data_IF_896052491721
#
_entry.id   IF_896052491721
#
_cell.length_a   1.000
_cell.length_b   1.000
_cell.length_c   1.000
_cell.angle_alpha   90.00
_cell.angle_beta   90.00
_cell.angle_gamma   90.00
#
_symmetry.space_group_name_H-M   'P 1'
#
loop_
_entity.id
_entity.type
_entity.pdbx_description
1 polymer ?
#
# COMPACT_ATOMS: atom_id res chain seq x y z
N UNK A 1 20.99 -6.72 -19.11
CA UNK A 1 20.11 -5.09 -18.78
C UNK A 1 19.68 -5.30 -17.73
N UNK A 2 20.16 -4.06 -16.21
CA UNK A 2 19.46 -4.27 -14.96
C UNK A 2 18.74 -3.17 -14.95
N UNK A 3 17.53 -3.09 -15.31
CA UNK A 3 16.42 -1.94 -15.11
C UNK A 3 16.27 -1.91 -13.63
N UNK A 4 17.10 -1.13 -12.79
CA UNK A 4 16.89 -0.16 -11.40
C UNK A 4 15.49 0.66 -11.82
N UNK A 5 14.83 -0.14 -11.15
CA UNK A 5 12.85 0.56 -10.90
C UNK A 5 13.33 0.95 -9.81
N UNK A 6 12.69 2.34 -10.06
CA UNK A 6 12.80 3.60 -8.06
C UNK A 6 11.55 2.68 -7.35
N UNK A 7 12.21 1.91 -6.47
CA UNK A 7 11.44 1.25 -5.50
C UNK A 7 10.38 2.57 -4.44
N UNK A 8 9.96 2.93 -4.78
CA UNK A 8 8.83 3.58 -3.71
C UNK A 8 8.09 2.77 -2.81
N UNK A 9 8.54 3.04 -1.36
CA UNK A 9 7.99 2.71 -0.35
C UNK A 9 7.12 3.33 0.39
N UNK A 10 5.79 3.32 0.41
CA UNK A 10 4.80 4.55 1.00
C UNK A 10 4.99 3.83 2.50
N UNK A 11 5.81 2.50 3.13
CA UNK A 11 5.92 2.34 4.19
C UNK A 11 7.21 2.23 4.95
N UNK A 12 8.01 3.06 4.31
CA UNK A 12 9.23 3.56 5.01
C UNK A 12 9.67 3.10 6.53
N UNK A 13 10.31 2.39 7.15
CA UNK A 13 10.70 2.06 8.48
C UNK A 13 10.48 3.24 9.37
N UNK A 14 10.02 3.99 9.52
CA UNK A 14 9.99 5.03 10.41
C UNK A 14 10.71 4.98 11.77
N UNK A 15 11.88 4.73 11.80
CA UNK A 15 12.49 4.77 12.93
C UNK A 15 12.43 5.56 14.34
N UNK A 16 11.55 5.84 14.73
CA UNK A 16 11.34 6.87 15.50
C UNK A 16 12.12 6.70 16.80
N UNK A 17 13.33 7.88 16.42
CA UNK A 17 14.64 7.75 17.43
C UNK A 17 13.61 8.64 19.03
N UNK A 18 13.36 8.09 19.58
CA UNK A 18 12.25 8.34 20.97
C UNK A 18 13.44 9.31 21.16
N UNK A 19 13.42 10.65 21.93
CA UNK A 19 14.46 11.37 22.20
C UNK A 19 14.57 11.13 23.52
N UNK A 20 15.37 11.27 24.11
CA UNK A 20 15.84 10.64 25.26
C UNK A 20 15.54 11.62 26.59
N UNK A 21 14.65 11.82 26.75
CA UNK A 21 14.40 12.05 28.49
C UNK A 21 13.02 12.34 29.43
N UNK A 22 12.56 10.76 29.57
CA UNK A 22 11.27 10.73 30.23
C UNK A 22 11.31 9.41 31.26
N UNK A 23 12.48 9.45 32.30
CA UNK A 23 12.05 8.26 33.38
C UNK A 23 11.44 6.56 32.84
N UNK A 24 12.75 5.85 33.08
CA UNK A 24 12.76 4.45 33.32
C UNK A 24 11.49 3.66 34.01
N UNK A 25 10.50 2.90 32.93
CA UNK A 25 9.81 1.82 33.42
C UNK A 25 10.60 0.68 32.76
N UNK A 26 10.80 -0.15 33.11
CA UNK A 26 10.51 -1.65 31.95
C UNK A 26 9.46 -1.87 31.03
N UNK A 27 8.33 -0.57 30.83
CA UNK A 27 7.56 -1.09 29.94
C UNK A 27 7.79 -1.59 28.83
N UNK A 28 8.08 -2.64 28.27
CA UNK A 28 8.16 -3.80 27.14
C UNK A 28 8.16 -2.63 25.60
N UNK A 29 8.89 -2.22 25.35
CA UNK A 29 8.84 -1.17 24.04
C UNK A 29 7.65 -1.69 23.52
N UNK A 30 5.97 -1.54 22.91
CA UNK A 30 5.39 -2.05 22.64
C UNK A 30 5.77 -1.65 21.07
N UNK A 31 5.91 -2.64 19.99
CA UNK A 31 6.18 -1.84 18.70
C UNK A 31 4.61 -1.68 18.18
N UNK A 32 4.22 -0.85 17.22
CA UNK A 32 3.04 -0.98 16.57
C UNK A 32 3.06 -0.74 15.52
N UNK A 33 2.42 -1.92 14.88
CA UNK A 33 2.71 -1.98 13.41
C UNK A 33 1.19 -1.97 12.48
N UNK A 34 1.72 -1.02 11.39
CA UNK A 34 0.13 -0.91 10.74
C UNK A 34 0.50 -1.53 9.36
N UNK A 35 -0.96 -2.33 9.01
CA UNK A 35 -0.57 -3.26 8.21
C UNK A 35 -1.82 -3.13 7.21
N UNK A 36 -1.63 -3.64 5.99
CA UNK A 36 -2.72 -3.79 5.09
C UNK A 36 -3.68 -5.52 5.61
N UNK A 37 -4.64 -4.89 5.31
CA UNK A 37 -5.30 -6.46 5.45
C UNK A 37 -4.47 -7.83 4.85
N UNK A 38 -4.43 -7.96 3.68
CA UNK A 38 -3.61 -8.94 2.93
C UNK A 38 -2.09 -9.16 3.71
N UNK A 39 -1.52 -8.70 4.76
CA UNK A 39 -0.09 -8.44 5.04
C UNK A 39 -0.04 -10.34 6.08
N UNK A 40 0.43 -11.10 4.95
CA UNK A 40 0.81 -12.01 5.90
C UNK A 40 2.34 -11.95 6.78
N UNK A 41 2.22 -12.72 7.73
CA UNK A 41 3.41 -12.76 8.81
C UNK A 41 4.49 -13.61 8.12
N UNK A 42 5.48 -12.98 8.06
CA UNK A 42 7.16 -14.18 8.14
C UNK A 42 7.09 -14.55 9.25
N UNK A 43 7.22 -16.24 9.26
CA UNK A 43 7.16 -16.73 10.21
C UNK A 43 8.01 -16.49 11.56
N UNK A 44 8.07 -16.16 12.58
CA UNK A 44 9.05 -15.93 13.42
C UNK A 44 8.55 -14.41 13.96
N UNK A 45 8.18 -14.02 15.10
CA UNK A 45 8.59 -12.51 16.08
C UNK A 45 7.14 -11.73 16.19
N UNK A 46 6.35 -12.52 16.27
CA UNK A 46 5.05 -11.63 16.61
C UNK A 46 5.07 -11.00 18.32
N UNK A 47 5.32 -11.65 19.22
CA UNK A 47 5.56 -11.58 20.84
C UNK A 47 5.55 -9.85 21.75
N UNK A 48 5.36 -9.54 20.77
CA UNK A 48 5.41 -7.73 21.28
C UNK A 48 5.27 -6.66 20.64
N UNK A 49 4.64 -7.19 19.21
CA UNK A 49 3.90 -6.03 18.02
C UNK A 49 2.54 -6.03 18.25
N UNK A 50 2.12 -5.21 18.19
CA UNK A 50 0.88 -4.78 18.19
C UNK A 50 0.15 -4.12 16.63
N UNK A 51 -0.65 -5.34 15.95
CA UNK A 51 -0.84 -5.31 14.40
C UNK A 51 -2.01 -4.74 14.31
N UNK A 52 -2.22 -3.40 13.62
CA UNK A 52 -3.58 -2.52 13.30
C UNK A 52 -3.44 -2.95 11.68
N UNK A 53 -4.55 -3.85 11.54
CA UNK A 53 -5.05 -3.99 10.20
C UNK A 53 -6.23 -2.81 9.55
N UNK A 54 -5.30 -2.13 8.51
CA UNK A 54 -6.48 -1.15 7.55
C UNK A 54 -7.29 -1.87 6.78
N UNK A 55 -8.48 -1.21 6.53
CA UNK A 55 -9.47 -1.92 5.38
C UNK A 55 -8.83 -1.79 4.20
N UNK A 56 -9.16 -2.36 3.09
CA UNK A 56 -8.42 -2.70 1.76
C UNK A 56 -9.48 -2.11 0.82
N UNK A 57 -9.73 -0.96 0.18
CA UNK A 57 -10.39 -0.42 -0.37
C UNK A 57 -10.78 -0.87 -1.95
N UNK A 58 -10.11 -1.80 -2.68
CA UNK A 58 -10.12 -2.72 -3.98
C UNK A 58 -10.03 -3.88 -3.45
N UNK A 59 -10.72 -4.38 -4.81
CA UNK A 59 -10.66 -6.03 -4.47
C UNK A 59 -9.19 -6.95 -5.04
N UNK A 60 -9.59 -7.91 -4.32
CA UNK A 60 -8.24 -9.15 -4.06
C UNK A 60 -8.64 -10.25 -4.63
N UNK A 61 -7.81 -10.74 -5.75
CA UNK A 61 -6.70 -10.23 -6.67
C UNK A 61 -6.76 -9.67 -7.49
N UNK A 62 -6.19 -8.65 -7.72
CA UNK A 62 -6.37 -7.11 -9.06
C UNK A 62 -7.02 -8.64 -10.08
N UNK A 63 -8.10 -8.03 -10.30
CA UNK A 63 -8.47 -8.42 -12.19
C UNK A 63 -7.76 -8.21 -12.94
N UNK A 64 -6.85 -9.18 -14.10
CA UNK A 64 -6.55 -8.84 -15.01
C UNK A 64 -6.96 -8.59 -16.27
N UNK A 65 -6.41 -7.57 -16.81
CA UNK A 65 -7.20 -6.30 -18.50
C UNK A 65 -7.27 -8.03 -18.92
N UNK A 66 -8.56 -8.11 -19.88
CA UNK A 66 -8.68 -8.58 -21.10
C UNK A 66 -7.96 -8.05 -22.42
N UNK A 67 -7.73 -8.92 -23.05
CA UNK A 67 -6.80 -8.53 -24.63
C UNK A 67 -7.06 -7.60 -24.99
N UNK A 68 -8.50 -7.10 -25.00
CA UNK A 68 -9.61 -5.69 -25.84
C UNK A 68 -9.15 -4.38 -24.78
N UNK A 69 -8.81 -4.62 -23.60
CA UNK A 69 -8.68 -3.36 -22.98
C UNK A 69 -7.41 -2.71 -22.89
N UNK A 70 -7.85 -1.39 -22.58
CA UNK A 70 -6.14 -0.78 -23.04
C UNK A 70 -6.32 -0.20 -22.13
N UNK A 71 -5.46 0.78 -21.21
CA UNK A 71 -5.20 1.70 -20.36
C UNK A 71 -5.59 2.85 -20.94
N UNK A 72 -6.37 3.72 -19.82
CA UNK A 72 -7.09 5.28 -19.91
C UNK A 72 -5.59 5.98 -20.33
N UNK A 73 -5.85 7.19 -21.41
CA UNK A 73 -5.00 8.00 -21.51
C UNK A 73 -5.55 8.79 -21.73
N UNK A 74 -4.88 10.31 -21.38
CA UNK A 74 -5.71 11.58 -21.32
C UNK A 74 -5.43 12.31 -22.15
N UNK A 75 -4.75 12.16 -23.12
CA UNK A 75 -4.22 12.78 -25.00
C UNK A 75 -4.57 11.79 -25.36
N UNK A 76 -5.34 10.68 -25.39
CA UNK A 76 -6.31 9.79 -26.39
C UNK A 76 -7.49 9.82 -26.56
N UNK A 77 -8.02 10.33 -28.22
CA UNK A 77 -9.25 10.75 -28.12
C UNK A 77 -9.96 9.55 -28.26
N UNK A 78 -11.39 9.30 -27.49
CA UNK A 78 -12.11 8.24 -27.23
C UNK A 78 -13.74 8.65 -27.88
N UNK A 79 -13.93 7.87 -28.96
CA UNK A 79 -15.05 7.95 -29.89
C UNK A 79 -16.80 7.34 -29.34
N UNK A 80 -16.43 6.89 -28.29
CA UNK A 80 -17.02 5.81 -27.49
C UNK A 80 -18.03 6.64 -26.32
N UNK A 81 -19.27 6.99 -26.49
CA UNK A 81 -20.10 7.49 -25.19
C UNK A 81 -19.66 6.86 -23.58
N UNK A 82 -19.28 7.81 -22.63
CA UNK A 82 -19.05 7.31 -21.46
C UNK A 82 -20.60 7.25 -21.06
N UNK A 83 -20.65 7.19 -19.34
CA UNK A 83 -21.84 7.15 -18.78
C UNK A 83 -22.87 8.37 -18.84
N UNK A 84 -22.37 9.63 -19.12
CA UNK A 84 -23.52 10.49 -19.67
C UNK A 84 -23.77 10.79 -21.08
N UNK A 85 -23.09 10.22 -21.98
CA UNK A 85 -23.33 9.85 -23.67
C UNK A 85 -22.08 11.08 -24.37
N UNK A 86 -21.27 11.52 -23.40
CA UNK A 86 -20.13 12.47 -23.74
C UNK A 86 -18.89 11.70 -23.75
N UNK A 87 -18.45 12.15 -25.17
CA UNK A 87 -17.33 11.39 -25.56
C UNK A 87 -15.71 12.59 -24.97
N UNK A 88 -14.45 11.51 -25.45
CA UNK A 88 -13.47 12.34 -24.76
C UNK A 88 -12.91 12.36 -26.41
N UNK A 89 -12.92 13.75 -26.38
CA UNK A 89 -12.12 14.49 -27.18
C UNK A 89 -10.26 14.22 -27.56
#
# INVERSE_FOLDING_TARGET
MNINAPWFSCTGNVNLKQDDNYIKQPSKAISTKLVTSCWKSSNGDLSSELIFRLPVPYKLPPQPYSPEDVPWSWDRQYTHKDVYGYVWP
#
